data_IF_490506317944
#
_entry.id   IF_490506317944
#
_cell.length_a   1.000
_cell.length_b   1.000
_cell.length_c   1.000
_cell.angle_alpha   90.00
_cell.angle_beta   90.00
_cell.angle_gamma   90.00
#
_symmetry.space_group_name_H-M   'P 1'
#
loop_
_entity.id
_entity.type
_entity.pdbx_description
1 polymer ?
#
# COMPACT_ATOMS: atom_id res chain seq x y z
N UNK A 1 31.82 -45.34 -50.52
CA UNK A 1 31.87 -43.71 -49.98
C UNK A 1 30.73 -43.52 -50.03
N UNK A 2 30.05 -43.36 -48.20
CA UNK A 2 30.72 -42.65 -47.08
C UNK A 2 30.01 -41.28 -47.19
N UNK A 3 29.31 -41.21 -45.92
CA UNK A 3 29.05 -39.53 -45.58
C UNK A 3 27.72 -39.25 -45.83
N UNK A 4 26.90 -38.73 -45.30
CA UNK A 4 26.55 -38.34 -43.76
C UNK A 4 24.98 -37.22 -43.56
N UNK A 5 23.97 -37.95 -42.87
CA UNK A 5 23.64 -36.84 -41.46
C UNK A 5 23.59 -35.20 -42.29
N UNK A 6 22.37 -35.32 -41.80
CA UNK A 6 22.16 -34.10 -41.01
C UNK A 6 20.27 -34.26 -40.28
N UNK A 7 19.94 -33.89 -39.32
CA UNK A 7 18.92 -33.67 -38.56
C UNK A 7 18.22 -32.31 -38.63
N UNK A 8 16.85 -31.65 -38.58
CA UNK A 8 16.31 -31.00 -37.85
C UNK A 8 14.67 -31.10 -37.96
N UNK A 9 14.05 -31.99 -37.09
CA UNK A 9 13.59 -31.82 -35.62
C UNK A 9 12.54 -30.54 -35.95
N UNK A 10 11.58 -30.55 -36.23
CA UNK A 10 10.11 -30.87 -34.81
C UNK A 10 9.84 -28.65 -34.86
N UNK A 11 9.20 -27.86 -35.40
CA UNK A 11 8.89 -26.54 -35.49
C UNK A 11 7.83 -26.95 -34.32
N UNK A 12 7.96 -27.11 -33.22
CA UNK A 12 6.91 -27.50 -32.23
C UNK A 12 6.82 -25.88 -31.80
N UNK A 13 6.14 -25.21 -32.37
CA UNK A 13 5.55 -24.07 -31.93
C UNK A 13 4.80 -23.91 -30.77
N UNK A 14 5.61 -23.98 -29.43
CA UNK A 14 5.51 -23.71 -28.08
C UNK A 14 5.03 -22.24 -28.09
N UNK A 15 3.34 -22.20 -28.24
CA UNK A 15 2.17 -21.53 -27.52
C UNK A 15 2.99 -21.27 -26.01
N UNK A 16 3.46 -20.21 -25.70
CA UNK A 16 4.17 -19.92 -24.40
C UNK A 16 2.72 -19.02 -24.36
N UNK A 17 1.45 -19.75 -23.93
CA UNK A 17 0.38 -18.99 -22.96
C UNK A 17 0.76 -17.75 -22.60
N UNK A 18 1.16 -16.50 -22.58
CA UNK A 18 1.67 -15.16 -21.58
C UNK A 18 0.14 -15.66 -20.65
N UNK A 19 0.77 -15.84 -19.55
CA UNK A 19 0.07 -15.90 -18.28
C UNK A 19 -0.55 -13.97 -18.52
N UNK A 20 -2.06 -13.94 -18.27
CA UNK A 20 -2.71 -12.86 -18.17
C UNK A 20 -1.94 -11.76 -17.56
N UNK A 21 -0.96 -10.50 -17.75
CA UNK A 21 -1.02 -9.57 -16.96
C UNK A 21 -2.30 -9.22 -15.77
N UNK A 22 -1.76 -9.65 -14.66
CA UNK A 22 -2.70 -9.25 -13.36
C UNK A 22 -2.94 -7.71 -13.39
N UNK A 23 -4.44 -7.22 -13.56
CA UNK A 23 -4.44 -6.07 -13.45
C UNK A 23 -4.63 -5.68 -11.82
N UNK A 24 -4.11 -4.46 -11.18
CA UNK A 24 -4.44 -3.84 -10.17
C UNK A 24 -5.96 -3.67 -9.95
N UNK A 25 -6.27 -4.31 -8.69
CA UNK A 25 -7.63 -4.25 -8.26
C UNK A 25 -8.24 -2.85 -8.29
N UNK A 26 -9.74 -2.73 -8.73
CA UNK A 26 -10.71 -1.57 -8.41
C UNK A 26 -10.69 -0.66 -7.61
N UNK A 27 -10.21 -1.80 -6.14
CA UNK A 27 -10.00 -0.96 -5.06
C UNK A 27 -9.04 -0.11 -4.70
N UNK A 28 -7.36 -0.82 -4.74
CA UNK A 28 -6.12 -0.04 -5.11
C UNK A 28 -6.04 1.13 -5.68
N UNK A 29 -7.04 0.73 -7.22
CA UNK A 29 -6.80 2.06 -7.82
C UNK A 29 -7.71 3.20 -7.34
N UNK A 30 -9.00 3.04 -6.56
CA UNK A 30 -10.01 3.84 -5.82
C UNK A 30 -9.03 4.50 -4.89
N UNK A 31 -8.46 4.10 -3.92
CA UNK A 31 -7.45 4.45 -2.90
C UNK A 31 -6.12 4.79 -3.37
N UNK A 32 -5.63 4.97 -4.25
CA UNK A 32 -4.85 5.61 -5.00
C UNK A 32 -5.55 7.16 -5.56
N UNK A 33 -6.70 6.94 -5.90
CA UNK A 33 -7.26 8.36 -6.03
C UNK A 33 -7.70 9.32 -4.88
N UNK A 34 -8.21 8.12 -3.98
CA UNK A 34 -8.69 9.25 -2.43
C UNK A 34 -7.41 9.84 -1.67
N UNK A 35 -6.01 8.70 -1.63
CA UNK A 35 -5.14 9.61 -1.07
C UNK A 35 -4.23 10.56 -2.13
N UNK A 36 -4.46 10.80 -2.95
CA UNK A 36 -4.40 12.26 -3.76
C UNK A 36 -5.03 13.24 -3.56
N UNK A 37 -6.72 13.05 -3.53
CA UNK A 37 -7.70 14.19 -2.97
C UNK A 37 -7.36 14.36 -1.13
N UNK A 38 -7.24 13.72 -0.19
CA UNK A 38 -6.47 13.54 1.05
C UNK A 38 -5.38 14.35 1.25
N UNK A 39 -4.41 14.22 0.54
CA UNK A 39 -3.26 14.66 0.30
C UNK A 39 -3.63 16.34 -0.18
N UNK A 40 -4.36 16.53 -1.30
CA UNK A 40 -4.25 18.28 -1.49
C UNK A 40 -5.49 18.84 -0.80
N UNK A 41 -6.48 17.98 0.10
CA UNK A 41 -7.36 18.70 1.39
C UNK A 41 -6.67 18.92 2.89
N UNK A 42 -5.56 18.35 2.71
CA UNK A 42 -4.51 18.58 4.09
C UNK A 42 -4.06 20.20 4.37
N UNK A 43 -4.87 20.67 4.52
CA UNK A 43 -4.95 22.10 4.64
C UNK A 43 -4.03 23.25 5.91
N UNK A 44 -4.10 22.59 6.82
CA UNK A 44 -4.05 22.61 8.40
C UNK A 44 -3.03 22.00 9.39
N UNK A 45 -2.53 23.13 10.50
CA UNK A 45 -1.66 22.16 11.26
C UNK A 45 -2.44 21.11 12.42
N UNK A 46 -1.91 19.70 12.35
CA UNK A 46 -2.96 18.62 13.04
C UNK A 46 -2.26 18.95 14.48
N UNK A 47 -3.44 18.16 15.21
CA UNK A 47 -3.10 17.81 16.87
C UNK A 47 -2.51 17.04 17.03
N UNK A 48 -1.54 16.81 17.98
CA UNK A 48 -1.25 16.07 19.23
C UNK A 48 -1.48 14.69 18.57
N UNK A 49 -3.35 14.51 19.37
CA UNK A 49 -3.99 13.73 19.52
C UNK A 49 -4.08 13.00 17.63
N UNK A 50 -4.51 14.17 16.46
CA UNK A 50 -4.47 13.42 15.41
C UNK A 50 -3.51 12.74 14.41
N UNK A 51 -2.15 12.88 15.21
CA UNK A 51 -1.12 12.83 14.89
C UNK A 51 -0.57 11.56 15.14
N UNK A 52 -1.60 11.14 16.06
CA UNK A 52 -0.64 9.49 16.94
C UNK A 52 -1.91 8.89 16.34
N UNK A 53 -3.01 9.05 16.28
CA UNK A 53 -3.96 8.58 15.30
C UNK A 53 -3.59 8.05 14.01
N UNK A 54 -3.17 8.70 13.33
CA UNK A 54 -2.10 8.85 12.00
C UNK A 54 -1.09 8.00 11.69
N UNK A 55 -0.17 8.32 12.99
CA UNK A 55 0.55 6.92 13.46
C UNK A 55 0.12 5.66 13.05
N UNK A 56 -1.19 5.04 13.53
CA UNK A 56 -1.59 3.71 13.88
C UNK A 56 -1.53 3.59 12.04
N UNK A 57 -2.36 4.47 11.60
CA UNK A 57 -2.80 4.31 9.82
C UNK A 57 -0.96 3.65 9.10
N UNK A 58 -0.16 4.66 9.58
CA UNK A 58 1.08 4.40 8.64
C UNK A 58 1.69 2.96 9.26
N UNK A 59 1.91 2.57 10.39
CA UNK A 59 1.75 1.58 11.11
C UNK A 59 1.17 0.35 10.24
N UNK A 60 0.02 0.04 10.61
CA UNK A 60 -0.65 -0.32 9.95
C UNK A 60 -0.19 -0.83 7.96
N UNK A 61 -0.23 -0.11 7.23
CA UNK A 61 0.01 -0.10 6.12
C UNK A 61 1.55 -0.35 5.80
N UNK A 62 2.15 -0.20 6.85
CA UNK A 62 3.89 -0.79 6.84
C UNK A 62 3.82 -1.83 7.05
N UNK A 63 3.07 -2.45 7.79
CA UNK A 63 3.07 -3.87 8.25
C UNK A 63 2.69 -4.90 7.00
N UNK A 64 1.26 -3.84 6.24
CA UNK A 64 0.89 -4.77 5.65
C UNK A 64 2.41 -5.09 4.29
N UNK A 65 2.89 -3.85 4.28
CA UNK A 65 4.22 -4.34 3.54
C UNK A 65 4.94 -4.91 3.73
N UNK A 66 5.32 -5.29 4.93
CA UNK A 66 6.26 -5.95 5.45
C UNK A 66 6.28 -7.43 5.28
N UNK A 67 4.94 -7.96 5.50
CA UNK A 67 4.09 -8.93 4.88
C UNK A 67 3.70 -9.39 4.13
N UNK A 68 4.14 -8.38 2.52
CA UNK A 68 3.96 -8.90 1.76
C UNK A 68 2.15 -9.36 0.98
N UNK A 69 1.48 -8.48 2.17
CA UNK A 69 -0.26 -8.62 1.62
C UNK A 69 -0.54 -7.97 0.61
N UNK A 70 -0.10 -6.73 -0.12
CA UNK A 70 -0.44 -6.25 -1.46
C UNK A 70 0.10 -6.70 -2.45
N UNK A 71 -0.39 -7.14 -3.20
CA UNK A 71 -0.33 -7.64 -4.53
C UNK A 71 0.97 -6.55 -5.45
N UNK A 72 1.85 -7.18 -6.00
CA UNK A 72 2.75 -5.58 -6.89
C UNK A 72 2.21 -5.10 -7.82
N UNK A 73 1.02 -5.51 -8.77
CA UNK A 73 -0.21 -5.09 -9.68
C UNK A 73 -0.51 -3.64 -8.83
N UNK A 74 -1.06 -3.74 -7.47
CA UNK A 74 -1.51 -3.20 -6.75
C UNK A 74 -1.01 -2.02 -5.43
N UNK A 75 0.46 -2.40 -5.71
CA UNK A 75 1.65 -1.31 -5.55
C UNK A 75 1.82 -0.66 -6.69
N UNK A 76 1.90 -1.39 -7.91
CA UNK A 76 2.15 -0.48 -8.89
C UNK A 76 1.21 0.72 -9.05
N UNK A 77 0.59 0.79 -8.89
CA UNK A 77 -0.70 1.84 -8.55
C UNK A 77 -0.41 2.90 -7.56
N UNK A 78 -0.26 2.03 -6.85
CA UNK A 78 0.20 3.01 -5.32
C UNK A 78 1.30 4.02 -5.06
N UNK A 79 2.30 2.45 -5.34
CA UNK A 79 3.65 3.28 -5.35
C UNK A 79 3.99 5.03 -5.83
N UNK A 80 3.50 5.01 -7.33
CA UNK A 80 3.90 6.54 -7.72
C UNK A 80 3.42 7.79 -6.71
N UNK A 81 2.06 7.35 -6.04
CA UNK A 81 1.08 8.38 -5.23
C UNK A 81 2.03 8.07 -3.86
N UNK A 82 2.60 6.94 -3.46
CA UNK A 82 3.35 6.68 -2.22
C UNK A 82 4.78 7.26 -1.73
N UNK A 83 5.75 7.26 -3.24
CA UNK A 83 7.00 8.05 -3.30
C UNK A 83 7.39 9.10 -3.48
N UNK A 84 8.44 9.43 -2.96
CA UNK A 84 9.11 10.03 -1.58
C UNK A 84 10.11 10.91 -1.18
N UNK A 85 10.35 11.97 -0.32
CA UNK A 85 10.98 11.22 0.91
C UNK A 85 10.59 11.47 2.28
N UNK A 86 10.19 10.40 2.61
CA UNK A 86 11.11 10.50 4.41
C UNK A 86 9.91 10.35 5.64
N UNK A 87 8.76 10.68 5.60
CA UNK A 87 7.51 10.83 6.68
C UNK A 87 7.51 9.32 7.44
N UNK A 88 7.34 8.09 6.50
CA UNK A 88 7.08 6.87 7.52
C UNK A 88 8.23 6.76 7.88
N UNK A 89 9.90 7.09 8.08
CA UNK A 89 10.90 6.82 8.47
C UNK A 89 10.92 7.72 9.37
N UNK A 90 10.49 8.97 9.56
CA UNK A 90 11.01 9.90 10.42
C UNK A 90 9.54 9.82 11.63
N UNK A 91 8.28 9.69 11.05
CA UNK A 91 7.16 9.56 11.31
C UNK A 91 7.34 8.28 12.83
N UNK A 92 7.76 7.28 12.65
CA UNK A 92 8.37 6.34 13.34
C UNK A 92 9.58 6.09 14.19
N UNK A 93 10.66 7.20 14.02
CA UNK A 93 11.19 8.03 14.68
C UNK A 93 10.60 9.23 15.60
N UNK A 94 9.76 9.58 15.37
CA UNK A 94 8.27 10.65 15.73
C UNK A 94 7.68 9.53 16.99
N UNK A 95 7.24 8.16 16.50
CA UNK A 95 6.28 7.64 17.24
C UNK A 95 7.14 6.62 18.28
N UNK A 96 8.54 6.55 18.59
CA UNK A 96 9.15 6.17 19.48
C UNK A 96 9.20 6.95 20.42
N UNK A 97 9.36 7.98 20.23
CA UNK A 97 9.16 9.68 21.25
C UNK A 97 7.78 9.19 21.81
N UNK A 98 6.14 9.30 20.98
CA UNK A 98 4.97 9.13 21.73
C UNK A 98 4.92 8.11 22.52
N UNK A 99 5.54 6.92 22.30
CA UNK A 99 5.60 5.73 23.14
C UNK A 99 6.20 6.05 24.50
N UNK A 100 6.63 7.16 24.76
CA UNK A 100 7.78 7.77 26.27
C UNK A 100 5.99 8.55 26.79
N UNK A 101 4.76 9.17 26.01
CA UNK A 101 4.24 10.00 26.64
C UNK A 101 3.15 8.64 26.95
N UNK A 102 2.82 7.79 27.60
CA UNK A 102 1.52 7.23 28.20
C UNK A 102 0.14 7.47 27.51
N UNK A 103 -0.09 8.66 27.68
CA UNK A 103 -1.73 9.37 27.22
C UNK A 103 -1.59 9.91 25.56
N UNK A 104 -0.79 9.06 24.57
CA UNK A 104 -1.35 8.84 23.36
C UNK A 104 -1.27 7.46 22.78
N UNK A 105 -1.39 6.47 23.97
CA UNK A 105 -1.40 5.09 23.19
C UNK A 105 -2.87 5.25 22.98
N UNK A 106 -3.98 5.08 23.34
CA UNK A 106 -5.04 5.06 22.59
C UNK A 106 -5.24 5.76 21.81
N UNK A 107 -4.95 6.82 21.28
CA UNK A 107 -5.07 7.22 19.97
C UNK A 107 -4.54 6.38 18.98
N UNK A 108 -2.90 5.96 19.02
CA UNK A 108 -2.43 4.77 18.13
C UNK A 108 -3.34 3.64 17.88
N UNK A 109 -3.71 3.22 19.15
CA UNK A 109 -4.53 1.91 18.83
C UNK A 109 -5.92 2.33 18.05
N UNK A 110 -6.42 3.08 18.52
CA UNK A 110 -7.57 3.31 17.27
C UNK A 110 -7.33 3.75 16.14
N UNK A 111 -6.35 4.22 15.78
CA UNK A 111 -6.05 4.59 14.40
C UNK A 111 -5.36 3.11 13.75
N UNK A 112 -4.76 1.82 14.52
CA UNK A 112 -4.40 0.68 14.52
C UNK A 112 -6.08 -0.14 14.05
N UNK A 113 -6.64 -0.07 14.73
CA UNK A 113 -7.91 -1.09 14.86
C UNK A 113 -8.67 -0.70 13.60
N UNK A 114 -9.15 0.68 13.57
CA UNK A 114 -9.69 1.04 12.53
C UNK A 114 -8.87 0.70 11.06
N UNK A 115 -7.57 1.02 10.82
CA UNK A 115 -6.75 1.10 9.77
C UNK A 115 -6.90 -0.60 9.51
N UNK A 116 -6.67 -1.08 10.27
CA UNK A 116 -6.38 -3.18 10.06
C UNK A 116 -7.70 -3.53 9.35
N UNK A 117 -8.82 -3.17 9.91
CA UNK A 117 -10.27 -3.67 9.71
C UNK A 117 -10.57 -2.83 7.89
N UNK A 118 -9.92 -1.85 7.75
CA UNK A 118 -10.56 -0.68 6.25
C UNK A 118 -8.86 -1.84 5.20
N UNK A 119 -8.20 -2.62 5.53
CA UNK A 119 -7.15 -2.98 5.17
C UNK A 119 -7.41 -4.42 5.06
N UNK A 120 -8.12 -5.10 5.42
CA UNK A 120 -8.59 -6.22 5.61
C UNK A 120 -9.79 -6.17 4.18
N UNK A 121 -10.80 -5.49 4.23
CA UNK A 121 -11.59 -5.21 3.65
C UNK A 121 -10.82 -4.80 1.98
N UNK A 122 -10.15 -3.83 2.39
CA UNK A 122 -9.36 -3.20 0.80
C UNK A 122 -8.75 -4.33 -0.39
N UNK A 123 -8.32 -5.46 0.72
CA UNK A 123 -7.76 -6.85 0.35
C UNK A 123 -8.35 -7.55 -0.40
N UNK A 124 -9.50 -7.53 0.15
CA UNK A 124 -10.67 -8.35 0.07
C UNK A 124 -11.76 -7.62 -1.37
N UNK A 125 -11.16 -6.27 -1.71
CA UNK A 125 -11.47 -5.55 -2.95
C UNK A 125 -12.18 -4.51 -3.02
N UNK A 126 -13.22 -4.15 -1.16
CA UNK A 126 -13.89 -3.33 -1.33
C UNK A 126 -13.67 -1.81 -1.85
N UNK A 127 -13.94 -0.96 -2.79
CA UNK A 127 -13.44 0.13 -3.24
C UNK A 127 -13.77 1.49 -1.79
N UNK A 128 -15.12 1.13 -1.36
CA UNK A 128 -15.37 2.15 -0.25
C UNK A 128 -14.56 1.82 0.87
N UNK A 129 -13.87 0.98 1.62
CA UNK A 129 -12.70 0.98 2.19
C UNK A 129 -11.42 0.84 1.77
N UNK A 130 -11.33 0.86 0.68
CA UNK A 130 -9.82 1.16 0.10
C UNK A 130 -9.60 2.84 -0.13
N UNK A 131 -10.68 3.63 -0.54
CA UNK A 131 -11.04 4.97 -0.14
C UNK A 131 -10.97 4.99 1.09
N UNK A 132 -11.72 4.92 2.27
CA UNK A 132 -11.32 5.40 3.34
C UNK A 132 -9.88 5.31 4.23
N UNK A 133 -9.04 4.07 3.78
CA UNK A 133 -8.05 3.54 4.30
C UNK A 133 -6.61 4.90 3.63
N UNK A 134 -7.00 4.80 2.37
CA UNK A 134 -5.78 6.00 1.56
C UNK A 134 -6.34 7.26 1.79
N UNK A 135 -7.66 7.55 1.39
CA UNK A 135 -8.22 8.79 1.99
C UNK A 135 -7.30 9.39 3.11
N UNK A 136 -7.62 8.74 3.98
CA UNK A 136 -7.15 9.04 5.77
C UNK A 136 -5.41 9.09 5.64
N UNK A 137 -4.80 7.87 4.92
CA UNK A 137 -3.65 8.05 5.04
C UNK A 137 -3.16 9.19 4.04
N UNK A 138 -3.94 9.66 3.12
CA UNK A 138 -3.30 11.09 1.67
C UNK A 138 -4.00 12.07 2.91
N UNK A 139 -4.56 12.43 3.63
CA UNK A 139 -5.43 13.61 4.83
C UNK A 139 -3.56 13.58 6.15
N UNK A 140 -3.25 12.39 6.66
CA UNK A 140 -2.45 12.46 7.47
C UNK A 140 -1.06 12.54 6.92
N UNK A 141 -0.95 13.43 6.30
CA UNK A 141 0.53 14.51 5.77
C UNK A 141 1.14 14.44 7.02
N UNK A 142 2.16 13.29 7.59
CA UNK A 142 3.23 13.69 8.95
C UNK A 142 4.61 13.86 7.92
#
# INVERSE_FOLDING_TARGET
MSRAAFLLAGAVCALAASAPAQAASAAFVAGAEAYRDGRESATRPVEQAEFAYCGGYWTVWNDALAEEQVSEDDLAVLSPVLQPPSAPFQAIATFSKLNEADTLNDEVEEGRVEARKFLADALAGDESAARALFGTLGACQL
#
